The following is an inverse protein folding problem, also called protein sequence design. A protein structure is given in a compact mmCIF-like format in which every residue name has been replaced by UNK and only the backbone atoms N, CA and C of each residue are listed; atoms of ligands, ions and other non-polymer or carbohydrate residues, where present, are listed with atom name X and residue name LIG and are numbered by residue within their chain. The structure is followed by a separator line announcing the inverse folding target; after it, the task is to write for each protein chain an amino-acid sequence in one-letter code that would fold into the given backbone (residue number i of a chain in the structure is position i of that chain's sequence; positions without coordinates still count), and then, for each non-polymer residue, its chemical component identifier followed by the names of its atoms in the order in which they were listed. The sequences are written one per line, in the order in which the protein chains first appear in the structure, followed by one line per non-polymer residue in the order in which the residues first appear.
data_IF_268905647129
#
_entry.id   IF_268905647129
#
_cell.length_a   1.000
_cell.length_b   1.000
_cell.length_c   1.000
_cell.angle_alpha   90.00
_cell.angle_beta   90.00
_cell.angle_gamma   90.00
#
_symmetry.space_group_name_H-M   'P 1'
#
loop_
_entity.id
_entity.type
_entity.pdbx_description
1 polymer ?
#
# COMPACT_ATOMS: atom_id res chain seq x y z
N UNK A 1 4.05 -25.37 2.37
CA UNK A 1 3.83 -24.14 1.83
C UNK A 1 3.05 -22.92 2.07
N UNK A 2 3.32 -21.45 2.36
CA UNK A 2 2.44 -20.24 2.79
C UNK A 2 1.89 -19.91 1.75
N UNK A 3 0.57 -20.04 1.69
CA UNK A 3 -0.58 -19.66 0.60
C UNK A 3 -0.46 -18.34 0.80
N UNK A 4 -0.55 -17.38 -0.01
CA UNK A 4 -0.88 -16.29 -0.35
C UNK A 4 -2.30 -15.44 -1.54
N UNK A 5 -2.93 -14.46 -0.90
CA UNK A 5 -4.36 -14.01 -1.28
C UNK A 5 -3.84 -12.59 -2.61
N UNK A 6 -4.04 -12.56 -3.78
CA UNK A 6 -3.68 -11.22 -4.32
C UNK A 6 -5.05 -10.63 -3.99
N UNK A 7 -4.56 -9.07 -3.51
CA UNK A 7 -5.16 -7.95 -3.57
C UNK A 7 -4.76 -7.03 -3.82
N UNK A 8 -5.86 -6.06 -4.02
CA UNK A 8 -5.73 -4.84 -4.77
C UNK A 8 -5.90 -3.51 -3.53
N UNK A 9 -5.15 -2.41 -3.42
CA UNK A 9 -5.78 -1.04 -2.69
C UNK A 9 -7.43 -0.98 -3.14
N UNK A 10 -8.14 -1.14 -2.22
CA UNK A 10 -9.67 -0.36 -2.74
C UNK A 10 -9.72 0.53 -2.50
N UNK A 11 -9.35 1.51 -1.23
CA UNK A 11 -9.52 2.89 -0.96
C UNK A 11 -8.66 3.20 0.34
N UNK A 12 -7.99 4.28 1.02
CA UNK A 12 -8.09 4.94 2.13
C UNK A 12 -9.28 5.34 2.84
N UNK A 13 -9.57 5.05 3.96
CA UNK A 13 -10.40 5.86 4.55
C UNK A 13 -10.02 6.42 5.81
N UNK A 14 -10.59 7.70 6.38
CA UNK A 14 -10.23 8.43 7.59
C UNK A 14 -11.00 7.82 8.88
N UNK A 15 -10.39 7.09 9.65
CA UNK A 15 -11.58 6.79 10.88
C UNK A 15 -12.23 8.23 11.69
N UNK A 16 -12.86 7.85 12.12
CA UNK A 16 -14.35 8.74 12.40
C UNK A 16 -13.55 10.08 13.77
N UNK A 17 -13.29 9.17 14.65
CA UNK A 17 -12.54 10.02 15.64
C UNK A 17 -11.18 10.78 15.60
N UNK A 18 -10.12 10.09 15.39
CA UNK A 18 -8.85 10.24 15.07
C UNK A 18 -8.20 10.80 13.90
N UNK A 19 -9.19 10.58 12.35
CA UNK A 19 -8.42 10.99 11.13
C UNK A 19 -7.30 10.30 11.24
N UNK A 20 -7.33 9.15 11.87
CA UNK A 20 -6.22 7.90 11.55
C UNK A 20 -6.36 7.58 9.53
N UNK A 21 -5.36 7.51 9.36
CA UNK A 21 -5.84 6.78 7.74
C UNK A 21 -6.12 5.22 7.78
N UNK A 22 -6.66 4.73 7.17
CA UNK A 22 -6.88 3.26 7.52
C UNK A 22 -7.26 2.69 5.80
N UNK A 23 -5.35 1.94 5.00
CA UNK A 23 -5.56 1.31 3.82
C UNK A 23 -6.51 0.08 3.87
N UNK A 24 -7.19 0.01 2.90
CA UNK A 24 -7.76 -1.04 2.96
C UNK A 24 -7.82 -1.94 1.60
N UNK A 25 -7.10 -3.38 1.86
CA UNK A 25 -7.15 -4.44 0.57
C UNK A 25 -7.95 -5.46 0.48
N UNK A 26 -7.94 -5.16 -0.61
CA UNK A 26 -9.50 -6.07 -1.07
C UNK A 26 -9.06 -7.29 -1.77
N UNK A 27 -9.22 -8.37 -1.46
CA UNK A 27 -9.61 -9.41 -2.21
C UNK A 27 -10.51 -9.64 -3.29
N UNK A 28 -10.30 -9.63 -4.66
CA UNK A 28 -11.73 -9.17 -4.81
C UNK A 28 -12.42 -10.46 -5.83
N UNK A 29 -11.84 -11.41 -5.10
CA UNK A 29 -12.79 -12.88 -5.20
C UNK A 29 -13.75 -13.09 -3.76
N UNK A 30 -12.93 -12.52 -2.50
CA UNK A 30 -14.33 -12.85 -1.41
C UNK A 30 -15.02 -11.75 -0.90
N UNK A 31 -14.40 -10.65 -2.10
CA UNK A 31 -14.79 -8.87 -1.55
C UNK A 31 -14.82 -8.70 0.19
N UNK A 32 -14.09 -9.02 0.40
CA UNK A 32 -13.34 -9.04 2.02
C UNK A 32 -12.10 -7.80 1.98
N UNK A 33 -12.14 -7.18 2.93
CA UNK A 33 -11.18 -5.96 2.71
C UNK A 33 -10.44 -6.58 4.61
N UNK A 34 -8.67 -6.42 4.04
CA UNK A 34 -7.98 -6.29 5.28
C UNK A 34 -7.75 -4.65 5.65
N UNK A 35 -7.97 -4.29 6.58
CA UNK A 35 -8.03 -3.08 7.07
C UNK A 35 -6.39 -2.69 8.05
N UNK A 36 -5.51 -1.45 7.00
CA UNK A 36 -4.58 -1.34 7.77
C UNK A 36 -4.24 0.35 7.98
N UNK A 37 -4.08 0.57 9.17
CA UNK A 37 -3.57 1.55 10.09
C UNK A 37 -2.38 2.16 9.19
N UNK A 38 -2.14 3.42 9.09
CA UNK A 38 -0.66 3.72 8.39
C UNK A 38 -0.79 5.65 8.75
N UNK A 39 0.34 6.23 8.68
CA UNK A 39 0.63 7.17 8.62
C UNK A 39 -0.48 7.92 7.72
N UNK A 40 -0.50 9.40 7.84
CA UNK A 40 -0.86 10.46 6.93
C UNK A 40 -0.10 10.90 5.74
N UNK A 41 1.23 10.79 6.10
CA UNK A 41 2.31 10.57 4.93
C UNK A 41 2.24 9.68 4.38
N UNK A 42 2.35 8.45 4.45
CA UNK A 42 2.44 7.64 3.80
C UNK A 42 1.05 7.23 3.21
N UNK A 43 0.11 7.53 3.38
CA UNK A 43 -1.46 7.55 2.81
C UNK A 43 -1.24 8.76 1.85
N UNK A 44 -0.64 9.50 1.99
CA UNK A 44 -0.60 10.21 0.74
C UNK A 44 0.10 10.53 -0.53
N UNK A 45 0.88 9.53 -0.13
CA UNK A 45 2.10 8.91 -0.88
C UNK A 45 1.58 7.63 -1.69
N UNK A 46 0.57 6.59 -1.63
CA UNK A 46 0.01 6.04 -1.52
C UNK A 46 -1.20 6.68 -2.71
N UNK A 47 -2.16 7.15 -1.99
CA UNK A 47 -2.82 8.07 -3.55
C UNK A 47 -2.56 9.00 -4.38
N UNK A 48 -1.02 9.58 -4.10
CA UNK A 48 -0.58 9.97 -4.96
C UNK A 48 -0.34 9.01 -6.18
N UNK A 49 -0.01 7.79 -6.09
CA UNK A 49 0.29 6.55 -6.72
C UNK A 49 -1.07 5.92 -7.23
N UNK A 50 -2.22 5.72 -7.00
CA UNK A 50 -3.31 5.61 -7.44
C UNK A 50 -4.05 6.31 -8.20
N UNK A 51 -4.07 7.94 -8.14
CA UNK A 51 -4.02 8.62 -8.53
C UNK A 51 -3.39 8.86 -10.24
N UNK A 52 -2.12 8.04 -10.10
CA UNK A 52 -1.01 9.06 -11.19
C UNK A 52 -0.34 10.22 -11.19
N UNK A 53 -0.18 10.88 -10.02
CA UNK A 53 -0.16 12.39 -9.57
C UNK A 53 1.28 12.11 -9.67
N UNK A 54 2.26 12.55 -10.87
CA UNK A 54 3.54 13.06 -10.76
C UNK A 54 4.24 13.92 -10.36
N UNK A 55 4.95 14.31 -9.43
CA UNK A 55 5.61 15.44 -9.03
C UNK A 55 7.09 16.01 -10.66
N UNK A 56 7.25 17.36 -10.19
CA UNK A 56 8.21 17.50 -11.13
C UNK A 56 9.94 16.77 -10.79
N UNK A 57 9.79 16.59 -9.57
CA UNK A 57 11.03 15.51 -8.90
C UNK A 57 10.62 14.38 -8.30
N UNK A 58 11.17 13.43 -8.40
CA UNK A 58 10.86 12.51 -7.73
C UNK A 58 10.41 12.38 -6.38
N UNK A 59 9.98 11.92 -5.69
CA UNK A 59 9.16 11.72 -3.92
C UNK A 59 10.23 10.41 -3.53
N UNK A 60 10.10 10.63 -2.27
CA UNK A 60 10.77 9.12 -1.39
C UNK A 60 10.75 8.15 -2.21
N UNK A 61 9.38 7.31 -2.22
CA UNK A 61 9.20 6.66 -3.01
C UNK A 61 9.25 6.33 -4.93
N UNK A 62 9.35 7.62 -5.36
CA UNK A 62 9.57 7.31 -6.90
C UNK A 62 10.98 7.03 -6.96
N UNK A 63 11.78 7.64 -5.76
CA UNK A 63 13.44 7.70 -5.83
C UNK A 63 14.20 6.45 -5.65
N UNK A 64 12.88 5.74 -4.28
CA UNK A 64 13.34 4.38 -4.72
C UNK A 64 13.21 3.54 -5.74
N UNK A 65 11.93 3.83 -6.62
CA UNK A 65 12.34 2.61 -7.69
C UNK A 65 13.05 3.34 -8.69
N UNK A 66 13.32 4.60 -8.67
CA UNK A 66 14.48 4.92 -9.48
C UNK A 66 15.91 4.42 -9.48
N UNK A 67 15.92 4.37 -8.04
CA UNK A 67 17.35 3.09 -7.72
C UNK A 67 17.57 1.90 -8.03
N UNK A 68 16.12 1.28 -7.71
CA UNK A 68 15.90 0.28 -7.83
C UNK A 68 16.49 -0.11 -9.61
N UNK A 69 15.59 0.38 -10.17
CA UNK A 69 15.86 0.25 -11.75
C UNK A 69 17.30 0.90 -12.31
N UNK A 70 18.35 1.73 -11.74
CA UNK A 70 19.38 1.75 -11.68
C UNK A 70 20.18 1.10 -11.53
N UNK A 71 19.95 0.33 -10.30
CA UNK A 71 20.50 -0.81 -10.31
C UNK A 71 20.34 -2.32 -11.14
N UNK A 72 19.83 -2.30 -12.36
CA UNK A 72 18.97 -3.60 -12.67
C UNK A 72 17.91 -4.24 -12.29
N UNK A 73 17.87 -3.80 -11.36
CA UNK A 73 16.25 -4.27 -9.97
C UNK A 73 14.77 -3.96 -10.46
N UNK A 74 14.13 -5.05 -10.37
CA UNK A 74 13.01 -4.15 -10.20
C UNK A 74 12.28 -5.19 -9.60
N UNK A 75 11.33 -4.42 -8.95
CA UNK A 75 10.24 -5.04 -7.72
C UNK A 75 9.55 -5.93 -8.55
N UNK A 76 9.23 -7.42 -7.81
CA UNK A 76 8.29 -8.71 -8.47
C UNK A 76 7.26 -8.92 -7.80
N UNK A 77 7.02 -8.93 -6.30
CA UNK A 77 5.69 -8.49 -5.79
C UNK A 77 6.37 -7.77 -4.57
N UNK A 78 4.88 -7.57 -3.80
CA UNK A 78 4.86 -7.41 -2.19
C UNK A 78 4.47 -8.10 -1.38
N UNK A 79 4.48 -8.38 -0.27
CA UNK A 79 3.77 -9.23 0.73
C UNK A 79 3.57 -8.52 1.99
N UNK A 80 2.37 -8.59 2.24
CA UNK A 80 1.99 -8.65 3.91
C UNK A 80 2.07 -9.85 4.73
N UNK A 81 3.08 -9.74 5.22
CA UNK A 81 3.47 -11.60 5.40
C UNK A 81 3.28 -11.66 7.18
N UNK A 82 3.26 -10.90 7.37
CA UNK A 82 2.97 -11.26 9.26
C UNK A 82 2.25 -10.29 10.18
N UNK A 83 1.52 -10.56 11.39
CA UNK A 83 1.09 -9.67 11.99
C UNK A 83 1.45 -10.30 13.58
N UNK A 84 2.37 -8.99 13.88
CA UNK A 84 2.78 -9.22 15.47
C UNK A 84 2.35 -8.27 16.55
N UNK A 85 2.16 -8.51 17.93
CA UNK A 85 2.19 -7.32 18.45
C UNK A 85 1.04 -6.13 17.71
N UNK A 86 0.02 -6.25 17.23
CA UNK A 86 -0.75 -5.30 16.40
C UNK A 86 0.28 -4.32 14.95
N UNK A 87 1.05 -5.32 14.55
CA UNK A 87 2.09 -4.60 13.97
C UNK A 87 2.06 -5.35 12.77
N UNK A 88 1.72 -4.87 11.54
CA UNK A 88 1.72 -5.88 10.33
C UNK A 88 3.42 -5.56 9.62
N UNK A 89 3.96 -6.57 9.39
CA UNK A 89 5.34 -7.16 8.66
C UNK A 89 4.95 -7.13 7.25
N UNK A 90 5.41 -6.94 6.27
CA UNK A 90 5.62 -6.79 4.74
C UNK A 90 6.92 -7.06 4.18
N UNK A 91 7.06 -7.47 2.86
CA UNK A 91 8.68 -7.63 1.92
C UNK A 91 8.15 -7.50 1.19
N UNK A 92 8.92 -6.75 0.24
CA UNK A 92 9.47 -6.37 -0.74
C UNK A 92 10.35 -7.35 -1.79
N UNK A 93 10.16 -8.43 -2.47
CA UNK A 93 10.64 -8.68 -3.22
C UNK A 93 10.93 -8.32 -4.42
N UNK A 94 12.31 -7.96 -4.74
CA UNK A 94 12.97 -7.64 -5.64
C UNK A 94 14.17 -8.58 -6.67
N UNK A 95 14.18 -8.75 -7.85
CA UNK A 95 14.77 -9.37 -8.92
C UNK A 95 15.70 -7.92 -9.33
N UNK A 96 16.75 -8.97 -9.30
CA UNK A 96 18.46 -7.87 -9.91
C UNK A 96 19.26 -9.34 -10.58
N UNK A 97 20.09 -8.57 -10.78
CA UNK A 97 21.54 -9.18 -11.49
C UNK A 97 22.04 -10.18 -10.67
N UNK A 98 22.36 -10.07 -9.02
CA UNK A 98 22.33 -11.10 -8.04
C UNK A 98 21.47 -12.26 -7.79
N UNK A 99 20.20 -11.67 -8.89
CA UNK A 99 18.85 -12.81 -7.97
C UNK A 99 18.13 -12.32 -7.23
N UNK A 100 17.02 -13.10 -6.47
CA UNK A 100 16.10 -12.63 -5.58
C UNK A 100 16.54 -12.36 -4.33
N UNK A 101 16.02 -10.97 -3.89
CA UNK A 101 16.15 -10.46 -2.78
C UNK A 101 15.01 -10.05 -1.72
N UNK A 102 14.62 -10.21 -0.85
CA UNK A 102 13.17 -10.10 0.08
C UNK A 102 14.10 -8.82 1.23
N UNK A 103 13.49 -7.89 1.30
CA UNK A 103 13.26 -6.95 1.89
C UNK A 103 12.45 -6.54 2.95
N UNK A 104 12.69 -6.55 4.19
CA UNK A 104 11.73 -6.18 5.32
C UNK A 104 11.02 -4.92 5.28
N UNK A 105 9.79 -4.58 5.34
CA UNK A 105 9.34 -3.10 4.82
C UNK A 105 7.73 -2.99 5.94
N UNK A 106 7.59 -2.11 6.11
CA UNK A 106 6.47 -1.67 6.91
C UNK A 106 5.43 -1.79 5.76
N UNK A 107 4.17 -2.22 5.50
CA UNK A 107 3.04 -2.24 4.59
C UNK A 107 3.40 -0.66 3.67
N UNK A 108 2.79 -0.19 4.53
CA UNK A 108 2.78 1.31 3.43
C UNK A 108 3.59 1.26 2.11
N UNK A 109 4.99 1.27 2.90
CA UNK A 109 6.11 1.21 2.34
C UNK A 109 6.41 0.50 1.00
N UNK A 110 5.53 -0.64 1.76
CA UNK A 110 5.80 -1.71 0.29
C UNK A 110 4.76 -1.62 -0.67
N UNK A 111 3.89 -1.13 -0.15
CA UNK A 111 2.51 -0.83 -1.17
C UNK A 111 2.30 0.33 -1.52
N UNK A 112 3.19 1.72 -1.52
CA UNK A 112 3.78 2.71 -2.55
C UNK A 112 4.20 2.61 -3.20
N UNK A 113 5.33 1.34 -3.11
CA UNK A 113 6.32 1.06 -4.19
C UNK A 113 5.75 -0.02 -5.25
N UNK A 114 5.09 -1.03 -4.53
CA UNK A 114 4.09 -1.98 -5.53
C UNK A 114 3.25 -1.42 -6.71
N UNK A 115 2.56 0.13 -6.45
CA UNK A 115 1.54 1.14 -6.94
C UNK A 115 2.37 1.45 -7.61
N UNK A 116 4.03 2.09 -7.31
CA UNK A 116 4.58 2.54 -8.40
C UNK A 116 5.14 1.54 -9.94
N UNK A 117 5.27 0.06 -9.16
CA UNK A 117 6.21 -0.65 -10.19
C UNK A 117 4.90 -1.76 -10.75
N UNK A 118 3.84 -1.02 -10.53
CA UNK A 118 2.49 -1.75 -10.94
C UNK A 118 3.05 -3.44 -11.22
N UNK A 119 2.94 -3.78 -9.30
CA UNK A 119 3.45 -5.23 -9.41
C UNK A 119 2.16 -5.73 -8.46
N UNK A 120 2.09 -7.04 -8.14
CA UNK A 120 1.57 -7.57 -7.71
C UNK A 120 1.87 -7.62 -5.79
N UNK A 121 0.52 -7.54 -5.75
CA UNK A 121 0.31 -6.99 -4.20
C UNK A 121 -0.31 -8.79 -3.18
N UNK A 122 0.31 -9.02 -2.31
CA UNK A 122 -0.61 -10.03 -1.81
C UNK A 122 -0.47 -10.14 0.10
N UNK A 123 -0.91 -11.16 0.12
CA UNK A 123 -1.37 -11.07 1.80
C UNK A 123 -1.36 -12.79 2.01
N UNK A 124 -0.50 -13.32 3.32
CA UNK A 124 -0.76 -14.69 3.87
C UNK A 124 -2.22 -14.55 4.16
N UNK A 125 -2.35 -16.03 3.59
CA UNK A 125 -3.68 -16.44 3.04
C UNK A 125 -4.41 -16.33 5.04
N UNK A 126 -3.62 -17.09 5.78
CA UNK A 126 -4.60 -17.18 7.42
C UNK A 126 -4.62 -15.61 8.21
N UNK A 127 -3.58 -15.06 7.57
CA UNK A 127 -3.14 -13.52 8.58
C UNK A 127 -4.49 -12.54 7.70
N UNK A 128 -4.94 -12.84 6.47
CA UNK A 128 -6.05 -12.04 5.65
C UNK A 128 -7.45 -13.05 6.32
N UNK A 129 -7.48 -14.02 6.21
CA UNK A 129 -8.89 -14.81 6.98
C UNK A 129 -9.27 -14.60 8.53
N UNK A 130 -7.99 -14.31 9.15
CA UNK A 130 -8.05 -13.99 10.57
C UNK A 130 -8.57 -12.80 11.00
N UNK A 131 -8.00 -11.59 10.37
CA UNK A 131 -8.11 -10.55 10.36
C UNK A 131 -9.09 -9.14 9.20
N UNK A 132 -9.48 -10.23 7.99
CA UNK A 132 -10.57 -9.42 7.22
C UNK A 132 -11.70 -9.67 7.84
N UNK A 133 -12.20 -7.93 7.09
CA UNK A 133 -13.74 -7.56 6.84
C UNK A 133 -14.32 -7.22 6.24
N UNK A 134 -16.24 -7.47 6.31
CA UNK A 134 -16.83 -7.74 4.76
C UNK A 134 -16.79 -6.01 4.05
N UNK A 135 -16.43 -5.80 2.81
CA UNK A 135 -16.55 -4.22 2.31
C UNK A 135 -17.66 -4.26 2.55
N UNK A 136 -17.97 -2.75 4.05
CA UNK A 136 -19.34 -2.09 3.98
C UNK A 136 -19.22 -0.90 2.35
N UNK A 137 -20.20 -1.47 1.21
CA UNK A 137 -20.18 -0.28 0.68
C UNK A 137 -20.82 0.96 0.82
N UNK A 138 -20.44 1.83 1.07
CA UNK A 138 -21.11 3.08 1.15
C UNK A 138 -20.16 4.41 0.23
N UNK A 139 -20.06 4.47 -0.96
CA UNK A 139 -19.03 4.69 -1.93
C UNK A 139 -18.81 5.92 -2.36
N UNK A 140 -20.78 6.54 -2.05
CA UNK A 140 -20.71 8.30 -1.90
C UNK A 140 -19.58 8.77 -0.73
N UNK A 141 -19.29 8.09 0.04
CA UNK A 141 -19.31 8.69 1.18
C UNK A 141 -17.37 8.29 1.40
N UNK A 142 -17.21 7.26 0.54
CA UNK A 142 -15.67 6.86 0.67
C UNK A 142 -14.88 7.78 -0.22
N UNK A 143 -15.44 8.52 -1.53
CA UNK A 143 -14.87 9.42 -2.41
C UNK A 143 -14.79 11.01 -2.09
N UNK A 144 -16.03 11.08 -1.32
CA UNK A 144 -15.74 12.45 -0.47
C UNK A 144 -14.41 12.25 0.39
N UNK A 145 -14.35 11.29 1.29
CA UNK A 145 -13.60 11.51 2.40
C UNK A 145 -12.28 11.46 2.06
N UNK A 146 -11.83 10.73 0.96
CA UNK A 146 -10.44 10.76 0.33
C UNK A 146 -10.18 11.88 -0.73
N UNK A 147 -11.15 12.40 -1.47
CA UNK A 147 -10.99 13.54 -2.12
C UNK A 147 -10.54 14.84 -0.85
N UNK A 148 -11.61 14.98 0.01
CA UNK A 148 -11.03 15.53 1.42
C UNK A 148 -9.86 15.90 1.44
N UNK A 149 -9.62 14.26 1.77
CA UNK A 149 -8.13 14.36 2.39
C UNK A 149 -6.97 14.74 1.78
N UNK A 150 -7.19 14.11 -0.11
CA UNK A 150 -6.07 15.06 -0.63
C UNK A 150 -6.35 16.38 -0.96
N UNK A 151 -7.44 17.29 -0.70
CA UNK A 151 -7.37 18.74 -0.92
C UNK A 151 -6.98 19.36 0.30
N UNK A 152 -7.04 18.80 1.30
CA UNK A 152 -6.39 19.42 2.58
C UNK A 152 -4.56 19.28 2.72
N UNK A 153 -4.12 18.63 2.15
CA UNK A 153 -2.97 18.55 2.00
C UNK A 153 -2.14 19.20 0.84
N UNK A 154 -1.54 19.94 1.39
CA UNK A 154 -0.26 21.16 0.35
C UNK A 154 0.30 20.16 -0.14
N UNK A 155 0.53 20.09 -1.59
CA UNK A 155 1.68 19.18 -2.08
C UNK A 155 3.39 19.79 -1.92
N UNK A 156 2.91 21.09 -1.61
CA UNK A 156 4.47 21.90 -1.13
C UNK A 156 5.15 21.56 0.01
N UNK A 157 3.99 20.95 1.14
CA UNK A 157 5.25 20.56 2.59
C UNK A 157 5.37 19.01 2.16
N UNK A 158 5.35 18.71 0.75
CA UNK A 158 5.69 17.61 1.12
C UNK A 158 7.05 17.37 -0.13
N UNK A 159 7.61 18.53 -0.94
CA UNK A 159 8.84 19.04 -1.72
C UNK A 159 9.72 18.99 -1.05
#
# INVERSE_FOLDING_TARGET
MKKNINVEVNSIRLEENTETPIMLLLDPNSQKVLPIWIGTIEAVSIAYAQEGIKHPRPQTHDLIIDIIESLNGNIDEVVISDLHDNTYFAEIIILGDQGRVSLSARPSDAIALALRADTTISVNQDLFINNSIDLIHDKANEIEEFKSFIENINPEDFA
#
